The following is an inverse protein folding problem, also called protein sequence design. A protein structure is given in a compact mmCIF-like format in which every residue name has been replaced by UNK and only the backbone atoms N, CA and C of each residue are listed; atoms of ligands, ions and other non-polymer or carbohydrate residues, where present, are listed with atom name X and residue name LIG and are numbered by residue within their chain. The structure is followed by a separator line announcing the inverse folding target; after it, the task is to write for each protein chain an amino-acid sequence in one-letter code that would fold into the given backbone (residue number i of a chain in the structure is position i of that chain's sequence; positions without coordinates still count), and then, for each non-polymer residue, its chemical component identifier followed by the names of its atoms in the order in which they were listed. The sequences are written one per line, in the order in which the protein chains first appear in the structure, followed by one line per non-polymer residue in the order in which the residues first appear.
data_IF_493962586627
#
_entry.id   IF_493962586627
#
_cell.length_a   1.000
_cell.length_b   1.000
_cell.length_c   1.000
_cell.angle_alpha   90.00
_cell.angle_beta   90.00
_cell.angle_gamma   90.00
#
_symmetry.space_group_name_H-M   'P 1'
#
loop_
_entity.id
_entity.type
_entity.pdbx_description
1 polymer ?
#
# COMPACT_ATOMS: atom_id res chain seq x y z
N UNK A 1 11.78 10.93 -3.67
CA UNK A 1 12.15 9.70 -2.63
C UNK A 1 10.78 8.74 -2.95
N UNK A 2 11.01 7.76 -3.04
CA UNK A 2 9.66 6.49 -2.69
C UNK A 2 9.80 6.50 -1.14
N UNK A 3 8.23 6.34 -1.03
CA UNK A 3 7.62 6.06 0.18
C UNK A 3 6.87 4.68 0.28
N UNK A 4 7.18 3.63 1.21
CA UNK A 4 7.16 2.42 0.99
C UNK A 4 6.13 2.08 2.42
N UNK A 5 5.05 1.54 2.60
CA UNK A 5 4.52 1.89 3.54
C UNK A 5 3.60 0.20 3.95
N UNK A 6 3.57 -0.21 5.11
CA UNK A 6 3.17 -1.25 5.36
C UNK A 6 2.41 -1.60 7.24
N UNK A 7 1.41 -2.34 7.25
CA UNK A 7 0.76 -1.94 8.41
C UNK A 7 0.87 -3.37 9.33
N UNK A 8 1.48 -4.35 8.56
CA UNK A 8 1.24 -6.03 9.04
C UNK A 8 2.99 -6.84 8.55
N UNK A 9 2.97 -7.81 9.49
CA UNK A 9 4.19 -8.56 8.90
C UNK A 9 4.19 -8.94 7.90
N UNK A 10 3.11 -9.65 7.31
CA UNK A 10 3.09 -10.56 6.05
C UNK A 10 3.18 -9.21 4.71
N UNK A 11 2.61 -8.20 4.90
CA UNK A 11 2.99 -7.07 3.94
C UNK A 11 4.46 -6.67 4.15
N UNK A 12 5.43 -6.52 5.28
CA UNK A 12 6.79 -6.31 5.01
C UNK A 12 7.70 -7.21 4.58
N UNK A 13 6.93 -8.83 4.89
CA UNK A 13 7.66 -10.06 4.32
C UNK A 13 7.59 -9.78 2.85
N UNK A 14 6.64 -9.67 2.31
CA UNK A 14 6.67 -9.49 0.83
C UNK A 14 7.49 -7.98 -0.02
N UNK A 15 7.39 -7.09 0.78
CA UNK A 15 7.97 -5.89 0.68
C UNK A 15 9.70 -6.27 0.89
N UNK A 16 10.11 -6.96 1.83
CA UNK A 16 11.57 -7.03 2.00
C UNK A 16 12.24 -7.60 0.96
N UNK A 17 12.24 -8.22 -0.41
CA UNK A 17 12.64 -8.46 -1.41
C UNK A 17 13.06 -7.51 -2.50
N UNK A 18 12.32 -6.52 -2.45
CA UNK A 18 12.03 -5.42 -3.21
C UNK A 18 13.22 -4.00 -2.48
N UNK A 19 12.71 -4.41 -1.06
CA UNK A 19 13.05 -2.89 -0.34
C UNK A 19 15.17 -3.30 -0.53
N UNK A 20 15.52 -4.69 -0.60
CA UNK A 20 16.63 -4.99 -0.52
C UNK A 20 17.13 -5.14 -2.10
N UNK A 21 16.16 -5.09 -3.22
CA UNK A 21 16.94 -4.74 -4.47
C UNK A 21 16.95 -3.75 -4.86
N UNK A 22 16.26 -2.40 -4.19
CA UNK A 22 16.36 -1.02 -4.13
C UNK A 22 17.35 -0.46 -3.68
N UNK A 23 18.07 -0.88 -2.22
CA UNK A 23 18.94 -0.56 -1.48
C UNK A 23 19.95 0.22 -2.08
N UNK A 24 20.71 1.34 -1.71
CA UNK A 24 21.58 1.86 -2.76
C UNK A 24 21.18 2.68 -3.93
N UNK A 25 20.10 2.04 -4.50
CA UNK A 25 19.89 2.49 -6.29
C UNK A 25 18.97 3.79 -6.28
N UNK A 26 17.81 3.41 -5.19
CA UNK A 26 16.42 4.53 -5.14
C UNK A 26 16.33 5.26 -3.28
N UNK A 27 16.06 6.32 -3.35
CA UNK A 27 15.79 6.68 -1.83
C UNK A 27 14.72 6.45 -1.54
N UNK A 28 14.47 5.93 -0.36
CA UNK A 28 13.47 5.76 0.14
C UNK A 28 13.35 5.82 1.58
N UNK A 29 12.00 6.13 1.94
CA UNK A 29 11.74 5.73 3.48
C UNK A 29 10.33 4.72 4.11
N UNK A 30 10.80 4.06 4.88
CA UNK A 30 9.48 3.27 5.45
C UNK A 30 8.59 3.95 6.34
N UNK A 31 7.15 3.60 6.20
CA UNK A 31 6.10 4.03 6.24
C UNK A 31 5.09 2.94 7.63
N UNK A 32 5.52 2.52 8.68
CA UNK A 32 5.03 1.66 9.86
C UNK A 32 3.37 2.42 9.83
N UNK A 33 2.43 1.56 9.57
CA UNK A 33 0.95 2.20 9.73
C UNK A 33 0.46 0.82 10.99
N UNK A 34 0.94 -0.10 11.64
CA UNK A 34 0.59 -0.73 11.95
C UNK A 34 0.86 -1.02 13.77
N UNK A 35 0.02 -1.58 14.40
CA UNK A 35 0.39 -0.88 16.15
C UNK A 35 1.31 -2.44 16.52
N UNK A 36 1.90 -3.42 16.01
CA UNK A 36 2.86 -4.32 16.15
C UNK A 36 4.33 -3.94 16.36
N UNK A 37 4.67 -3.19 17.40
CA UNK A 37 6.06 -2.90 17.59
C UNK A 37 7.25 -3.91 17.41
N UNK A 38 6.93 -5.12 18.10
CA UNK A 38 8.11 -6.09 17.75
C UNK A 38 8.11 -6.57 16.23
N UNK A 39 7.80 -6.07 15.70
CA UNK A 39 8.18 -5.54 13.82
C UNK A 39 9.35 -5.00 13.45
N UNK A 40 9.17 -4.08 14.54
CA UNK A 40 10.44 -2.89 13.86
C UNK A 40 11.75 -2.97 14.59
N UNK A 41 11.87 -4.11 15.34
CA UNK A 41 12.95 -4.60 15.59
C UNK A 41 13.62 -5.33 15.00
N UNK A 42 13.24 -5.70 13.79
CA UNK A 42 13.53 -6.67 12.50
C UNK A 42 13.99 -5.73 11.65
N UNK A 43 13.69 -4.97 11.59
CA UNK A 43 13.24 -3.94 10.97
C UNK A 43 14.85 -2.90 10.30
N UNK A 44 15.59 -3.13 9.39
CA UNK A 44 16.75 -2.68 9.29
C UNK A 44 16.43 -0.82 8.66
N UNK A 45 16.41 0.19 9.04
CA UNK A 45 16.10 1.32 7.91
C UNK A 45 15.79 2.32 9.13
N UNK A 46 15.54 3.57 8.13
CA UNK A 46 14.88 4.45 8.82
C UNK A 46 13.38 3.99 8.52
N UNK A 47 12.68 4.19 10.02
CA UNK A 47 11.57 3.75 9.27
C UNK A 47 10.43 5.02 10.32
N UNK A 48 9.60 5.71 9.86
CA UNK A 48 8.08 6.53 10.22
C UNK A 48 7.58 5.75 11.02
N UNK A 49 7.00 5.50 11.68
CA UNK A 49 6.02 5.22 12.96
C UNK A 49 4.85 6.36 12.86
N UNK A 50 3.91 5.49 12.47
CA UNK A 50 2.33 6.50 12.29
C UNK A 50 1.35 5.65 13.57
N UNK A 51 1.29 6.66 14.60
CA UNK A 51 0.28 6.77 15.69
C UNK A 51 -1.33 6.68 15.45
N UNK A 52 -1.48 5.31 15.34
CA UNK A 52 -3.05 5.19 15.25
C UNK A 52 -3.82 5.61 16.48
N UNK A 53 -4.49 6.26 16.76
CA UNK A 53 -5.47 6.99 18.01
C UNK A 53 -6.57 6.05 17.57
N UNK A 54 -7.18 5.18 18.84
CA UNK A 54 -7.60 4.55 19.72
C UNK A 54 -9.00 5.48 19.19
N UNK A 55 -10.04 5.07 18.67
CA UNK A 55 -11.34 5.42 17.80
C UNK A 55 -12.06 4.46 18.75
N UNK A 56 -13.69 4.48 18.27
CA UNK A 56 -14.82 3.58 17.69
C UNK A 56 -14.71 2.51 17.38
N UNK A 57 -13.62 2.77 15.82
CA UNK A 57 -13.89 2.02 14.73
C UNK A 57 -12.73 1.97 14.17
N UNK A 58 -11.77 1.17 14.18
CA UNK A 58 -10.62 0.84 13.96
C UNK A 58 -10.01 1.55 12.69
N UNK A 59 -10.73 0.73 11.62
CA UNK A 59 -11.07 1.42 10.33
C UNK A 59 -10.75 2.36 10.14
N UNK A 60 -11.70 3.30 10.81
CA UNK A 60 -11.76 4.81 10.47
C UNK A 60 -10.46 5.57 10.96
N UNK A 61 -9.95 4.79 12.20
CA UNK A 61 -8.95 5.09 13.08
C UNK A 61 -7.65 5.61 12.75
N UNK A 62 -7.54 4.19 11.46
CA UNK A 62 -6.20 3.92 10.95
C UNK A 62 -6.03 5.12 9.40
N UNK A 63 -7.53 5.15 9.15
CA UNK A 63 -7.70 6.32 7.88
C UNK A 63 -7.28 7.81 8.31
N UNK A 64 -8.28 7.96 9.30
CA UNK A 64 -7.78 9.23 9.82
C UNK A 64 -6.03 9.68 10.05
N UNK A 65 -5.65 8.42 10.85
CA UNK A 65 -4.23 8.66 11.19
C UNK A 65 -3.32 8.83 10.64
N UNK A 66 -3.51 8.52 9.13
CA UNK A 66 -2.62 8.47 7.68
C UNK A 66 -2.83 10.14 7.21
N UNK A 67 -4.55 10.40 7.05
CA UNK A 67 -4.82 11.67 6.50
C UNK A 67 -4.22 12.71 7.09
N UNK A 68 -4.14 12.45 8.64
CA UNK A 68 -3.80 14.02 9.45
C UNK A 68 -2.45 13.81 9.69
N UNK A 69 -1.41 12.92 8.79
CA UNK A 69 0.04 12.98 8.53
C UNK A 69 0.62 13.37 7.81
N UNK A 70 0.23 14.77 7.66
CA UNK A 70 0.76 15.54 6.19
C UNK A 70 2.61 15.39 5.71
N UNK A 71 3.42 15.23 6.65
CA UNK A 71 4.74 15.36 7.31
C UNK A 71 5.36 14.24 6.73
N UNK A 72 4.66 12.84 6.82
CA UNK A 72 4.82 11.61 5.31
C UNK A 72 5.14 11.40 4.67
N UNK A 73 4.50 12.64 3.67
CA UNK A 73 4.04 12.45 2.75
C UNK A 73 5.02 14.00 1.97
N UNK A 74 5.98 14.63 3.01
CA UNK A 74 7.04 15.57 2.53
C UNK A 74 8.13 14.98 0.98
N UNK A 75 8.52 15.27 -0.01
CA UNK A 75 9.47 14.75 -0.18
C UNK A 75 9.35 13.72 -1.56
N UNK A 76 7.52 13.17 -1.34
CA UNK A 76 7.69 12.11 -1.54
C UNK A 76 7.12 11.72 -2.99
N UNK A 77 7.45 11.44 -3.92
CA UNK A 77 7.28 11.20 -5.28
C UNK A 77 6.56 10.02 -5.58
N UNK A 78 6.75 9.02 -5.16
CA UNK A 78 5.91 7.80 -5.19
C UNK A 78 5.36 7.30 -4.01
N UNK A 79 4.37 6.68 -3.75
CA UNK A 79 4.28 5.63 -2.80
C UNK A 79 4.37 4.17 -3.54
N UNK A 80 4.70 2.83 -2.57
CA UNK A 80 4.72 2.05 -3.32
C UNK A 80 3.34 1.59 -1.93
N UNK A 81 2.42 0.71 -1.96
CA UNK A 81 2.01 -0.21 -1.26
C UNK A 81 1.61 -1.58 -2.07
N UNK A 82 1.24 -2.58 -1.27
CA UNK A 82 1.30 -4.08 -1.16
C UNK A 82 -0.11 -4.67 -0.48
N UNK A 83 -0.59 -5.46 -1.44
CA UNK A 83 -1.90 -5.81 -0.80
C UNK A 83 -2.99 -4.94 -0.71
N UNK A 84 -4.03 -5.11 0.45
CA UNK A 84 -5.55 -4.79 0.41
C UNK A 84 -6.02 -4.39 1.08
N UNK A 85 -5.26 -3.99 2.87
CA UNK A 85 -5.86 -3.71 3.96
C UNK A 85 -5.95 -2.05 3.83
N UNK A 86 -6.77 -2.20 5.07
CA UNK A 86 -7.52 -0.50 5.35
C UNK A 86 -6.06 0.69 5.60
N UNK A 87 -5.09 0.08 5.40
CA UNK A 87 -3.77 0.78 5.38
C UNK A 87 -3.50 1.22 4.10
N UNK A 88 -3.49 0.86 3.51
CA UNK A 88 -2.60 0.32 2.59
C UNK A 88 -3.87 1.34 1.51
N UNK A 89 -4.95 0.77 1.42
CA UNK A 89 -6.63 1.86 0.82
C UNK A 89 -6.14 2.92 1.70
N UNK A 90 -5.63 3.58 3.09
CA UNK A 90 -5.58 4.94 3.29
C UNK A 90 -4.44 5.75 2.42
N UNK A 91 -3.70 4.82 2.48
CA UNK A 91 -2.10 5.38 2.18
C UNK A 91 -2.35 5.95 1.01
N UNK A 92 -3.06 4.73 0.25
CA UNK A 92 -2.96 5.47 -1.29
C UNK A 92 -4.16 6.49 -1.85
N UNK A 93 -4.91 6.49 -1.05
CA UNK A 93 -5.57 7.64 -1.30
C UNK A 93 -5.50 8.99 -0.38
N UNK A 94 -4.75 9.16 0.42
CA UNK A 94 -3.55 10.27 0.71
C UNK A 94 -2.40 10.71 -0.37
N UNK A 95 -1.92 10.07 -0.85
CA UNK A 95 -1.05 9.78 -1.84
C UNK A 95 -2.17 10.51 -3.45
N UNK A 96 -3.30 9.98 -3.63
CA UNK A 96 -4.10 10.71 -4.64
C UNK A 96 -4.36 11.91 -4.38
N UNK A 97 -5.28 12.26 -3.18
CA UNK A 97 -5.66 13.63 -2.75
C UNK A 97 -3.99 14.14 -3.03
N UNK A 98 -2.69 14.11 -2.62
CA UNK A 98 -1.44 14.95 -3.13
C UNK A 98 -0.99 15.02 -4.32
N UNK A 99 -1.45 14.33 -5.26
CA UNK A 99 -1.27 13.79 -7.02
C UNK A 99 0.40 13.07 -7.16
N UNK A 100 0.52 12.27 -5.68
CA UNK A 100 1.66 11.35 -6.05
C UNK A 100 1.58 10.12 -6.71
N UNK A 101 2.47 9.77 -6.93
CA UNK A 101 2.11 8.30 -7.63
C UNK A 101 2.16 7.40 -7.07
N UNK A 102 1.15 6.36 -7.37
CA UNK A 102 0.84 5.42 -6.64
C UNK A 102 1.36 3.91 -7.17
N UNK A 103 2.34 2.89 -6.87
CA UNK A 103 2.30 1.87 -7.00
C UNK A 103 2.06 0.81 -6.12
N UNK A 104 1.09 -0.43 -6.67
CA UNK A 104 0.22 -1.08 -6.32
C UNK A 104 0.79 -2.26 -6.38
N UNK A 105 1.02 -3.08 -5.20
CA UNK A 105 1.54 -4.86 -5.43
C UNK A 105 0.67 -5.10 -5.39
N UNK A 106 0.80 -6.52 -5.24
CA UNK A 106 0.05 -7.75 -5.59
C UNK A 106 -1.75 -7.12 -6.07
N UNK A 107 -1.71 -6.51 -6.87
CA UNK A 107 -2.93 -6.05 -7.52
C UNK A 107 -3.37 -6.96 -8.62
N UNK A 108 -4.89 -6.86 -8.49
CA UNK A 108 -5.42 -7.29 -9.53
C UNK A 108 -6.27 -8.37 -9.18
N UNK A 109 -6.10 -8.88 -8.14
CA UNK A 109 -6.88 -10.04 -7.16
C UNK A 109 -8.27 -9.48 -7.22
N UNK A 110 -9.36 -10.06 -7.21
CA UNK A 110 -10.88 -10.45 -7.29
C UNK A 110 -11.35 -11.23 -6.21
N UNK A 111 -13.04 -11.19 -5.83
CA UNK A 111 -13.41 -12.19 -5.58
C UNK A 111 -14.88 -11.90 -5.93
N UNK A 112 -14.88 -10.31 -6.60
CA UNK A 112 -16.26 -10.20 -7.21
C UNK A 112 -17.58 -9.99 -6.00
N UNK A 113 -17.55 -10.01 -4.32
CA UNK A 113 -17.77 -9.69 -3.50
C UNK A 113 -17.31 -9.18 -3.00
N UNK A 114 -18.18 -7.09 -2.61
CA UNK A 114 -17.23 -6.35 -1.87
C UNK A 114 -17.24 -6.55 -0.18
N UNK A 115 -18.03 -7.43 0.34
CA UNK A 115 -18.21 -8.23 1.71
C UNK A 115 -17.42 -9.40 2.04
N UNK A 116 -16.74 -9.94 0.93
CA UNK A 116 -15.60 -11.09 0.99
C UNK A 116 -14.64 -11.20 0.17
N UNK A 117 -13.35 -11.01 1.04
CA UNK A 117 -12.94 -10.59 2.15
C UNK A 117 -13.49 -9.14 2.63
N UNK A 118 -14.01 -8.93 3.78
CA UNK A 118 -14.03 -7.26 4.33
C UNK A 118 -13.50 -6.86 5.09
N UNK A 119 -12.73 -6.25 4.84
CA UNK A 119 -12.91 -5.05 4.24
C UNK A 119 -11.83 -5.27 2.53
N UNK A 120 -11.31 -6.13 3.06
CA UNK A 120 -10.22 -6.32 1.50
C UNK A 120 -10.81 -5.81 -0.25
N UNK A 121 -11.75 -6.84 -0.60
CA UNK A 121 -11.68 -6.48 -1.60
C UNK A 121 -12.55 -5.06 -1.96
N UNK A 122 -12.89 -4.74 -1.23
CA UNK A 122 -13.04 -2.88 -1.46
C UNK A 122 -12.61 -2.37 -1.94
N UNK A 123 -11.42 -2.66 -0.69
CA UNK A 123 -10.19 -1.71 -0.71
C UNK A 123 -8.97 -1.99 -1.82
N UNK A 124 -8.96 -3.36 -2.39
CA UNK A 124 -8.09 -3.32 -3.71
C UNK A 124 -8.86 -2.78 -4.83
N UNK A 125 -10.01 -3.07 -5.03
CA UNK A 125 -11.06 -2.60 -6.18
C UNK A 125 -10.75 -0.94 -6.42
N UNK A 126 -10.67 -0.20 -4.73
CA UNK A 126 -10.76 1.42 -4.72
C UNK A 126 -9.08 2.00 -4.77
N UNK A 127 -7.85 1.10 -4.39
CA UNK A 127 -6.87 1.15 -4.96
C UNK A 127 -6.47 1.29 -6.22
N UNK A 128 -6.92 -0.04 -6.91
CA UNK A 128 -7.29 -0.22 -8.58
C UNK A 128 -7.27 1.13 -9.43
N UNK A 129 -8.45 1.86 -8.78
CA UNK A 129 -8.58 3.34 -9.59
C UNK A 129 -7.79 4.13 -9.18
N UNK A 130 -7.33 4.14 -7.93
CA UNK A 130 -6.03 5.40 -7.46
C UNK A 130 -4.90 5.05 -8.37
N UNK A 131 -4.40 3.95 -8.58
CA UNK A 131 -3.09 3.53 -8.65
C UNK A 131 -2.24 3.44 -10.81
N UNK A 132 -1.44 4.39 -10.48
CA UNK A 132 -0.64 4.79 -11.50
C UNK A 132 -0.01 3.17 -12.35
N UNK A 133 0.53 2.29 -11.17
CA UNK A 133 1.13 1.29 -11.49
C UNK A 133 0.49 -0.03 -10.83
N UNK A 134 0.39 -0.82 -11.80
CA UNK A 134 -0.68 -2.03 -11.20
C UNK A 134 0.88 -3.47 -11.32
N UNK A 135 1.51 -4.13 -10.00
CA UNK A 135 2.14 -5.31 -9.94
C UNK A 135 1.38 -6.26 -9.83
N UNK A 136 0.76 -6.79 -10.95
CA UNK A 136 0.08 -8.47 -10.92
C UNK A 136 1.04 -9.22 -10.62
N UNK A 137 0.26 -10.31 -9.65
CA UNK A 137 1.02 -11.30 -9.63
C UNK A 137 1.13 -12.52 -10.28
N UNK A 138 -0.40 -12.51 -11.03
CA UNK A 138 -0.65 -13.86 -12.33
C UNK A 138 -1.50 -12.38 -13.25
N UNK A 139 -1.30 -13.81 -14.18
CA UNK A 139 -2.12 -12.85 -15.82
C UNK A 139 -3.39 -12.97 -15.50
N UNK A 140 -4.20 -13.87 -14.67
CA UNK A 140 -5.50 -13.41 -13.94
C UNK A 140 -5.96 -11.91 -13.13
N UNK A 141 -4.94 -12.32 -12.54
CA UNK A 141 -4.71 -10.53 -12.00
C UNK A 141 -4.91 -9.46 -12.91
N UNK A 142 -4.03 -9.42 -13.71
CA UNK A 142 -4.02 -8.46 -15.13
C UNK A 142 -5.15 -8.24 -15.62
N UNK A 143 -5.66 -9.68 -16.21
CA UNK A 143 -7.05 -9.82 -16.80
C UNK A 143 -7.96 -8.76 -16.16
N UNK A 144 -8.12 -9.06 -14.67
CA UNK A 144 -9.48 -8.49 -14.34
C UNK A 144 -9.02 -6.49 -14.07
N UNK A 145 -7.89 -6.18 -14.23
CA UNK A 145 -7.87 -4.86 -14.25
C UNK A 145 -7.93 -4.45 -15.61
N UNK A 146 -7.71 -5.01 -16.70
CA UNK A 146 -7.66 -4.39 -17.90
C UNK A 146 -9.40 -4.93 -18.29
N UNK A 147 -10.54 -5.92 -17.71
CA UNK A 147 -11.70 -5.92 -17.94
C UNK A 147 -12.37 -4.88 -17.31
N UNK A 148 -11.79 -4.25 -16.01
CA UNK A 148 -12.21 -2.99 -15.47
C UNK A 148 -11.69 -1.63 -16.24
N UNK A 149 -10.82 -2.06 -17.05
CA UNK A 149 -10.65 -1.02 -17.37
C UNK A 149 -9.80 0.32 -16.77
N UNK A 150 -8.84 0.41 -15.74
CA UNK A 150 -8.52 0.90 -15.01
C UNK A 150 -7.46 1.74 -15.62
N UNK A 151 -7.14 2.97 -15.15
CA UNK A 151 -6.05 3.72 -15.48
C UNK A 151 -4.77 3.06 -15.22
N UNK A 152 -3.18 3.67 -15.98
CA UNK A 152 -2.08 3.28 -15.44
C UNK A 152 -1.31 2.37 -16.03
N UNK A 153 -0.05 1.17 -15.91
CA UNK A 153 0.32 0.46 -16.47
C UNK A 153 0.07 -0.83 -15.74
N UNK A 154 0.04 -1.76 -16.08
CA UNK A 154 -0.20 -3.35 -16.05
C UNK A 154 0.99 -4.11 -16.19
N UNK A 155 1.32 -4.60 -14.85
CA UNK A 155 2.51 -5.63 -15.18
C UNK A 155 2.81 -6.80 -14.53
N UNK A 156 2.68 -7.87 -15.05
CA UNK A 156 3.04 -9.13 -14.31
C UNK A 156 4.04 -9.78 -14.04
N UNK A 157 4.33 -9.57 -12.61
CA UNK A 157 5.63 -9.79 -11.92
C UNK A 157 5.96 -11.29 -11.04
N UNK A 158 4.58 -11.74 -10.39
CA UNK A 158 4.85 -12.98 -10.18
C UNK A 158 4.75 -12.80 -8.30
N UNK A 159 4.84 -13.47 -7.84
CA UNK A 159 4.72 -13.68 -6.67
C UNK A 159 6.03 -13.59 -5.60
#
# INVERSE_FOLDING_TARGET
MLLISFGTRPEYIKLKPVIESIKGKIPYKLLFTGQHVDLLSEIDGDIQELEIENGNNRLDSIVQSVMNNEDVFADVSAVLVQGDTTSVFAVALAAFHRKIKIVHLEAGLRTWNKYHPYPEEFNRCAVSRMADIHLCPTVNSASNLENERVNGKIHVVGN
#
